data_IF_136462322909
#
_entry.id   IF_136462322909
#
_cell.length_a   1.000
_cell.length_b   1.000
_cell.length_c   1.000
_cell.angle_alpha   90.00
_cell.angle_beta   90.00
_cell.angle_gamma   90.00
#
_symmetry.space_group_name_H-M   'P 1'
#
loop_
_entity.id
_entity.type
_entity.pdbx_description
1 polymer ?
#
# COMPACT_ATOMS: atom_id res chain seq x y z
N UNK A 1 25.72 2.37 6.85
CA UNK A 1 24.89 1.51 7.07
C UNK A 1 25.34 0.17 7.09
N UNK A 2 24.80 -0.99 8.79
CA UNK A 2 25.70 -1.84 8.15
C UNK A 2 24.82 -2.91 7.52
N UNK A 3 25.53 -3.83 6.44
CA UNK A 3 24.98 -4.51 5.94
C UNK A 3 24.66 -5.92 6.38
N UNK A 4 23.61 -6.13 6.40
CA UNK A 4 22.86 -7.78 6.65
C UNK A 4 23.41 -8.72 5.55
N UNK A 5 24.78 -9.40 6.46
CA UNK A 5 25.10 -10.19 5.06
C UNK A 5 24.70 -11.68 5.37
N UNK A 6 24.83 -12.70 4.56
CA UNK A 6 24.56 -14.16 4.72
C UNK A 6 23.16 -14.33 5.01
N UNK A 7 21.94 -13.18 4.07
CA UNK A 7 20.35 -13.55 4.36
C UNK A 7 19.60 -12.91 3.22
N UNK A 8 18.58 -13.81 2.57
CA UNK A 8 17.70 -13.66 1.88
C UNK A 8 16.48 -13.24 1.77
N UNK A 9 16.21 -12.14 1.61
CA UNK A 9 14.46 -11.73 1.19
C UNK A 9 13.57 -11.96 0.38
N UNK A 10 12.52 -12.85 0.51
CA UNK A 10 12.03 -13.44 -0.39
C UNK A 10 10.75 -12.31 -0.55
N UNK A 11 10.41 -12.02 -2.05
CA UNK A 11 9.57 -10.67 -2.24
C UNK A 11 8.88 -11.02 -3.38
N UNK A 12 7.96 -10.53 -4.04
CA UNK A 12 7.01 -10.15 -5.06
C UNK A 12 6.90 -9.77 -5.80
N UNK A 13 7.55 -10.34 -7.29
CA UNK A 13 8.16 -9.25 -8.10
C UNK A 13 6.93 -8.70 -8.85
N UNK A 14 5.86 -9.68 -8.98
CA UNK A 14 4.24 -8.51 -9.10
C UNK A 14 3.74 -7.97 -8.65
N UNK A 15 4.73 -7.31 -7.36
CA UNK A 15 3.94 -6.22 -6.10
C UNK A 15 4.93 -4.83 -6.62
N UNK A 16 4.15 -4.19 -7.12
CA UNK A 16 5.44 -2.90 -6.87
C UNK A 16 5.90 -2.04 -5.96
N UNK A 17 5.03 -2.53 -4.47
CA UNK A 17 5.35 -1.87 -3.74
C UNK A 17 6.17 -3.05 -2.88
N UNK A 18 6.65 -4.47 -3.43
CA UNK A 18 7.89 -5.03 -2.89
C UNK A 18 8.78 -4.87 -3.57
N UNK A 19 8.47 -4.97 -5.18
CA UNK A 19 10.26 -4.55 -5.58
C UNK A 19 10.54 -3.04 -5.18
N UNK A 20 9.86 -2.12 -4.86
CA UNK A 20 9.90 -1.16 -4.22
C UNK A 20 10.96 -0.89 -2.85
N UNK A 21 10.56 -1.44 -1.90
CA UNK A 21 11.05 -1.24 -0.52
C UNK A 21 12.40 -2.39 -0.18
N UNK A 22 11.97 -3.70 -1.03
CA UNK A 22 12.82 -4.36 -0.97
C UNK A 22 14.43 -4.12 -1.84
N UNK A 23 14.10 -3.44 -2.92
CA UNK A 23 15.29 -3.01 -3.49
C UNK A 23 16.07 -1.43 -2.93
N UNK A 24 15.25 -0.90 -2.17
CA UNK A 24 15.89 0.44 -1.14
C UNK A 24 16.51 -0.45 -0.31
N UNK A 25 16.51 -1.73 0.28
CA UNK A 25 17.19 -2.34 0.84
C UNK A 25 18.56 -2.56 0.87
N UNK A 26 18.42 -2.88 -0.29
CA UNK A 26 19.67 -2.76 -1.33
C UNK A 26 20.44 -1.67 -1.46
N UNK A 27 20.06 -0.53 -1.54
CA UNK A 27 20.74 0.97 -2.92
C UNK A 27 21.07 1.58 -1.23
N UNK A 28 20.38 1.27 -0.05
CA UNK A 28 21.24 1.64 0.97
C UNK A 28 21.94 1.18 2.07
N UNK A 29 22.50 -0.36 1.38
CA UNK A 29 23.29 -1.04 1.45
C UNK A 29 23.19 -2.11 3.05
N UNK A 30 21.46 -1.82 3.52
CA UNK A 30 20.74 -2.79 4.78
C UNK A 30 20.58 -4.21 4.53
N UNK A 31 20.90 -4.99 2.63
CA UNK A 31 20.92 -5.87 2.50
C UNK A 31 21.89 -6.16 1.17
N UNK A 32 22.89 -7.10 1.30
CA UNK A 32 23.77 -7.58 0.47
C UNK A 32 22.97 -7.31 -0.94
N UNK A 33 23.98 -7.17 -2.39
CA UNK A 33 23.18 -6.60 -3.79
C UNK A 33 22.34 -8.36 -3.94
N UNK A 34 22.71 -9.42 -3.61
CA UNK A 34 21.81 -10.47 -3.55
C UNK A 34 21.42 -11.14 -2.56
N UNK A 35 20.96 -10.14 -1.91
CA UNK A 35 20.11 -10.63 -0.69
C UNK A 35 18.38 -10.29 -0.38
N UNK A 36 18.48 -10.96 -1.55
CA UNK A 36 16.41 -10.65 -2.38
C UNK A 36 16.51 -11.63 -3.24
N UNK A 37 15.71 -12.26 -3.13
CA UNK A 37 15.06 -13.04 -4.55
C UNK A 37 13.50 -13.14 -4.27
N UNK A 38 13.29 -13.53 -5.62
CA UNK A 38 11.99 -13.37 -6.19
C UNK A 38 10.90 -14.81 -5.70
N UNK A 39 9.94 -14.64 -5.44
CA UNK A 39 8.96 -15.51 -4.52
C UNK A 39 8.48 -16.68 -5.95
N UNK A 40 8.72 -16.78 -7.12
CA UNK A 40 8.10 -17.07 -7.99
C UNK A 40 9.19 -17.51 -8.48
N UNK A 41 10.41 -17.27 -8.44
CA UNK A 41 11.47 -17.84 -9.37
C UNK A 41 12.68 -18.33 -8.19
N UNK A 42 12.02 -18.52 -6.73
CA UNK A 42 12.56 -18.93 -5.74
C UNK A 42 13.11 -20.55 -5.68
N UNK A 43 15.09 -20.57 -5.59
CA UNK A 43 16.38 -21.31 -5.57
C UNK A 43 14.94 -23.12 -4.52
N UNK A 44 15.25 -23.80 -5.50
CA UNK A 44 14.80 -25.14 -4.96
C UNK A 44 15.20 -25.42 -3.02
N UNK A 45 16.36 -24.97 -3.10
CA UNK A 45 16.70 -24.86 -1.63
C UNK A 45 16.14 -24.14 -0.54
N UNK A 46 15.81 -22.83 -0.75
CA UNK A 46 15.04 -21.80 -0.06
C UNK A 46 13.27 -22.49 -0.07
N UNK A 47 12.72 -23.06 -0.89
CA UNK A 47 11.10 -23.09 -1.35
C UNK A 47 11.26 -24.35 -0.65
N UNK A 48 12.21 -25.23 0.20
CA UNK A 48 12.57 -25.91 0.89
C UNK A 48 12.08 -25.96 2.28
N UNK A 49 12.82 -24.58 2.82
CA UNK A 49 12.71 -24.13 4.27
C UNK A 49 11.41 -23.04 4.17
N UNK A 50 11.26 -22.41 3.51
CA UNK A 50 9.97 -21.34 3.87
C UNK A 50 8.05 -22.49 3.85
N UNK A 51 7.51 -21.75 4.66
CA UNK A 51 6.56 -22.53 4.90
C UNK A 51 6.03 -20.99 3.58
N UNK A 52 5.75 -21.74 2.29
CA UNK A 52 4.87 -21.21 1.26
C UNK A 52 4.12 -20.22 1.46
N UNK A 53 2.69 -21.18 2.17
CA UNK A 53 1.61 -20.27 2.67
C UNK A 53 1.68 -18.98 3.15
N UNK A 54 2.52 -19.01 4.23
CA UNK A 54 3.09 -17.94 5.30
C UNK A 54 3.65 -17.17 4.22
N UNK A 55 4.25 -17.40 3.65
CA UNK A 55 5.40 -16.40 2.77
C UNK A 55 4.40 -15.59 1.63
N UNK A 56 3.09 -15.90 1.05
CA UNK A 56 2.29 -15.35 0.35
C UNK A 56 1.52 -14.33 1.40
N UNK A 57 1.66 -14.34 2.68
CA UNK A 57 1.04 -13.33 3.15
C UNK A 57 1.80 -12.44 4.09
N UNK A 58 3.28 -13.05 4.72
CA UNK A 58 4.22 -12.40 5.81
C UNK A 58 5.53 -12.52 4.25
N UNK A 59 6.38 -11.22 4.53
CA UNK A 59 8.27 -11.63 3.66
C UNK A 59 8.84 -12.22 4.31
N UNK A 60 9.23 -13.32 3.80
CA UNK A 60 10.34 -13.87 4.17
C UNK A 60 11.52 -13.94 4.20
N UNK A 61 12.57 -13.80 5.53
CA UNK A 61 13.75 -13.14 5.26
C UNK A 61 14.57 -15.02 6.18
N UNK A 62 15.52 -15.07 5.29
CA UNK A 62 16.30 -16.63 4.93
C UNK A 62 17.85 -16.29 6.04
N UNK A 63 17.99 -17.06 7.18
CA UNK A 63 19.54 -16.52 7.33
C UNK A 63 20.01 -17.71 6.60
N UNK A 64 20.79 -17.85 5.68
CA UNK A 64 21.37 -18.59 4.85
C UNK A 64 22.59 -19.63 5.93
N UNK A 65 22.93 -19.15 6.71
CA UNK A 65 24.00 -19.99 7.54
C UNK A 65 22.91 -20.59 8.57
N UNK A 66 21.77 -20.50 9.11
CA UNK A 66 21.05 -21.26 9.87
C UNK A 66 20.28 -21.97 9.07
N UNK A 67 19.70 -21.58 8.21
CA UNK A 67 18.29 -21.82 7.56
C UNK A 67 16.86 -21.55 8.79
N UNK A 68 17.51 -20.49 9.60
CA UNK A 68 16.08 -20.03 10.27
C UNK A 68 15.63 -18.87 9.19
N UNK A 69 14.30 -19.01 9.56
CA UNK A 69 13.09 -18.23 8.82
C UNK A 69 12.32 -17.16 9.71
N UNK A 70 12.50 -15.63 9.08
CA UNK A 70 11.50 -15.02 9.45
C UNK A 70 10.93 -14.38 8.70
N UNK A 71 9.45 -13.97 9.68
CA UNK A 71 8.46 -13.50 8.73
C UNK A 71 7.97 -12.70 9.49
N UNK A 72 7.95 -11.73 8.05
CA UNK A 72 6.42 -10.11 7.94
C UNK A 72 7.73 -9.05 8.88
N UNK A 73 6.82 -8.67 9.92
CA UNK A 73 7.08 -7.43 10.48
C UNK A 73 9.08 -8.00 11.49
N UNK A 74 8.79 -9.20 11.47
CA UNK A 74 9.96 -9.69 12.21
C UNK A 74 11.16 -9.69 11.18
N UNK A 75 11.00 -10.20 10.15
CA UNK A 75 11.97 -10.34 9.27
C UNK A 75 12.77 -8.30 8.83
N UNK A 76 11.39 -7.65 8.73
CA UNK A 76 12.21 -6.15 8.38
C UNK A 76 12.48 -5.91 9.85
N UNK A 77 12.46 -5.88 10.81
CA UNK A 77 13.10 -5.45 12.23
C UNK A 77 14.37 -6.03 12.46
N UNK A 78 14.55 -7.30 11.49
CA UNK A 78 15.97 -7.65 11.90
C UNK A 78 16.96 -7.24 10.63
N UNK A 79 16.54 -6.83 9.05
CA UNK A 79 16.99 -6.31 8.05
C UNK A 79 17.25 -4.44 8.71
N UNK A 80 16.75 -3.58 9.31
CA UNK A 80 16.63 -2.60 9.53
C UNK A 80 17.17 -2.64 11.18
N UNK A 81 17.27 -3.54 12.32
CA UNK A 81 17.82 -3.53 13.21
C UNK A 81 19.17 -3.46 13.12
N UNK A 82 19.81 -4.42 12.03
CA UNK A 82 21.14 -4.78 11.80
C UNK A 82 22.06 -3.30 11.81
N UNK A 83 20.91 -2.37 10.86
CA UNK A 83 21.47 -0.97 10.31
C UNK A 83 21.27 0.14 11.96
N UNK A 84 20.17 0.11 12.15
CA UNK A 84 19.57 0.96 13.54
C UNK A 84 19.26 -0.05 14.78
N UNK A 85 20.01 -0.33 15.47
CA UNK A 85 20.04 -1.69 16.30
C UNK A 85 18.46 -1.22 17.72
N UNK A 86 19.03 0.34 17.95
CA UNK A 86 18.07 1.11 18.66
C UNK A 86 16.68 1.10 18.47
N UNK A 87 16.21 0.87 16.88
CA UNK A 87 14.55 1.06 16.22
C UNK A 87 14.29 -0.68 16.43
N UNK A 88 14.96 -1.44 16.30
CA UNK A 88 14.84 -2.86 16.80
C UNK A 88 14.69 -3.20 18.14
N UNK A 89 15.13 -2.44 18.85
CA UNK A 89 14.83 -2.63 20.81
C UNK A 89 13.54 -2.29 21.00
N UNK A 90 12.72 -0.87 20.28
CA UNK A 90 11.98 0.11 20.33
C UNK A 90 10.70 -0.75 20.18
N UNK A 91 11.22 -1.33 18.43
CA UNK A 91 10.07 -1.80 18.13
C UNK A 91 9.86 -3.09 18.48
N UNK A 92 10.46 -3.88 18.91
CA UNK A 92 10.70 -5.36 20.32
C UNK A 92 9.54 -4.73 21.59
N UNK A 93 9.35 -3.66 21.96
CA UNK A 93 8.51 -3.27 23.34
C UNK A 93 7.44 -3.94 23.05
N UNK A 94 6.76 -4.96 23.59
CA UNK A 94 5.57 -5.06 23.44
C UNK A 94 4.47 -4.58 23.22
N UNK A 95 4.21 -3.46 23.56
CA UNK A 95 2.50 -2.36 23.09
C UNK A 95 3.03 -2.13 21.73
N UNK A 96 4.35 -1.34 20.98
CA UNK A 96 4.71 -1.13 19.82
C UNK A 96 5.10 -2.40 18.67
N UNK A 97 5.30 -3.10 19.07
CA UNK A 97 5.47 -4.92 18.28
C UNK A 97 3.68 -4.91 18.38
N UNK A 98 2.75 -4.88 19.41
CA UNK A 98 1.83 -5.85 18.56
C UNK A 98 0.88 -4.88 17.79
N UNK A 99 1.54 -3.14 18.15
CA UNK A 99 1.00 -2.39 17.39
C UNK A 99 1.21 -1.96 15.53
N UNK A 100 2.64 -2.12 15.63
CA UNK A 100 3.02 -2.56 14.39
C UNK A 100 3.15 -3.84 13.52
N UNK A 101 2.88 -4.95 14.36
CA UNK A 101 2.27 -6.26 13.66
C UNK A 101 0.94 -5.88 12.83
N UNK A 102 0.06 -5.06 13.97
CA UNK A 102 -1.76 -5.07 13.26
C UNK A 102 -1.37 -3.93 12.23
N UNK A 103 -0.53 -2.83 12.34
CA UNK A 103 -0.05 -1.76 10.82
C UNK A 103 0.61 -2.82 9.82
N UNK A 104 1.24 -3.66 10.24
CA UNK A 104 1.71 -4.64 9.10
C UNK A 104 0.88 -5.54 8.41
N UNK A 105 -0.37 -5.91 8.93
CA UNK A 105 -1.06 -7.16 8.45
C UNK A 105 -2.12 -6.40 7.72
N UNK A 106 -2.53 -5.12 8.47
CA UNK A 106 -3.26 -3.81 7.65
C UNK A 106 -3.29 -3.34 5.94
N UNK A 107 -1.57 -2.93 5.92
CA UNK A 107 -1.12 -2.94 4.40
C UNK A 107 -1.09 -4.20 3.92
N UNK A 108 -0.32 -5.47 4.76
CA UNK A 108 0.26 -6.53 3.52
C UNK A 108 -1.29 -7.24 3.19
N UNK A 109 -2.19 -7.28 3.99
CA UNK A 109 -3.74 -7.79 3.19
C UNK A 109 -4.26 -7.24 2.03
N UNK A 110 -3.50 -5.65 2.17
CA UNK A 110 -4.62 -5.09 1.09
C UNK A 110 -3.10 -4.28 0.24
N UNK A 111 -1.94 -4.90 -0.05
CA UNK A 111 -1.05 -4.65 -0.82
C UNK A 111 -1.37 -4.44 -2.27
N UNK A 112 -2.53 -5.73 -2.44
CA UNK A 112 -2.70 -5.73 -4.29
C UNK A 112 -3.85 -4.85 -4.31
N UNK A 113 -4.54 -4.10 -3.33
CA UNK A 113 -5.60 -3.40 -3.50
C UNK A 113 -4.93 -1.31 -3.48
N UNK A 114 -3.93 -1.46 -2.90
CA UNK A 114 -3.17 -0.47 -2.91
C UNK A 114 -2.03 -0.17 -3.95
N UNK A 115 -1.51 -1.16 -4.31
CA UNK A 115 -0.99 -1.30 -5.98
C UNK A 115 -1.08 -2.12 -6.55
N UNK A 116 -2.00 -1.92 -7.36
CA UNK A 116 -2.87 -3.15 -7.68
C UNK A 116 -1.61 -3.22 -9.40
N UNK A 117 -1.24 -4.93 -9.73
CA UNK A 117 -0.31 -4.86 -11.03
C UNK A 117 -1.28 -5.66 -11.87
N UNK A 118 -0.96 -5.45 -13.08
CA UNK A 118 -1.53 -5.59 -14.92
C UNK A 118 -1.14 -7.30 -15.18
N UNK A 119 -0.02 -7.85 -14.17
CA UNK A 119 0.03 -8.92 -14.48
C UNK A 119 -1.23 -10.58 -14.44
N UNK A 120 -1.27 -11.01 -15.18
CA UNK A 120 -1.89 -12.27 -14.87
C UNK A 120 -1.48 -13.30 -13.57
N UNK A 121 -2.65 -13.19 -13.19
CA UNK A 121 -2.46 -14.38 -11.61
C UNK A 121 -1.87 -15.58 -12.29
N UNK A 122 -0.81 -16.21 -11.72
CA UNK A 122 -0.19 -17.78 -11.96
C UNK A 122 -0.80 -18.25 -10.90
N UNK A 123 -0.35 -19.76 -10.67
CA UNK A 123 -0.51 -20.71 -10.12
C UNK A 123 1.09 -20.11 -8.91
N UNK A 124 2.13 -19.78 -9.19
CA UNK A 124 3.01 -19.06 -9.23
C UNK A 124 3.30 -17.84 -8.46
N UNK A 125 2.13 -16.68 -8.55
CA UNK A 125 1.90 -15.45 -8.02
C UNK A 125 1.90 -15.11 -6.70
N UNK A 126 2.34 -14.28 -5.77
CA UNK A 126 2.11 -14.20 -4.33
C UNK A 126 1.24 -13.44 -4.14
N UNK A 127 -0.40 -14.12 -4.25
CA UNK A 127 -1.14 -13.74 -3.88
C UNK A 127 -1.37 -13.87 -2.48
N UNK A 128 -1.54 -12.17 -1.98
CA UNK A 128 -2.46 -12.68 -0.17
C UNK A 128 -3.76 -13.68 0.02
N UNK A 129 -3.76 -14.17 1.16
CA UNK A 129 -4.81 -14.61 1.12
C UNK A 129 -6.15 -13.61 1.13
N UNK A 130 -7.54 -13.36 0.52
CA UNK A 130 -7.96 -12.74 0.86
C UNK A 130 -8.67 -12.39 2.48
N UNK A 131 -8.67 -11.13 2.85
CA UNK A 131 -8.93 -11.04 4.62
C UNK A 131 -10.36 -10.22 4.52
N UNK A 132 -11.21 -10.61 5.01
CA UNK A 132 -12.30 -9.53 5.09
C UNK A 132 -12.27 -8.87 6.02
N UNK A 133 -11.70 -8.83 7.23
CA UNK A 133 -11.35 -7.60 8.34
C UNK A 133 -11.04 -6.72 8.15
N UNK A 134 -9.31 -6.87 7.25
CA UNK A 134 -8.79 -6.63 7.06
C UNK A 134 -8.77 -4.94 5.94
N UNK A 135 -9.68 -5.93 5.03
CA UNK A 135 -10.67 -5.15 3.61
C UNK A 135 -11.21 -4.12 4.51
N UNK A 136 -12.06 -4.82 5.38
CA UNK A 136 -13.38 -3.70 5.76
C UNK A 136 -12.57 -2.60 6.80
N UNK A 137 -11.59 -2.65 7.54
CA UNK A 137 -11.01 -1.81 8.17
C UNK A 137 -9.93 -0.82 7.16
N UNK A 138 -9.74 -1.15 6.28
CA UNK A 138 -9.22 -0.74 5.09
C UNK A 138 -9.77 0.00 4.67
N UNK A 139 -10.81 0.06 4.10
CA UNK A 139 -11.78 0.60 3.19
C UNK A 139 -12.26 1.85 3.94
N UNK A 140 -12.49 1.46 5.46
CA UNK A 140 -13.19 2.42 6.67
C UNK A 140 -11.85 3.27 6.95
N UNK A 141 -10.93 3.28 7.16
CA UNK A 141 -9.99 3.96 7.36
C UNK A 141 -9.37 4.83 6.34
N UNK A 142 -9.54 4.46 5.02
CA UNK A 142 -9.09 5.37 3.66
C UNK A 142 -10.35 6.41 3.68
N UNK A 143 -12.04 5.79 3.52
CA UNK A 143 -12.82 6.84 3.72
C UNK A 143 -12.96 7.59 4.81
N UNK A 144 -12.79 7.14 6.11
CA UNK A 144 -12.76 8.44 7.02
C UNK A 144 -11.80 9.31 7.01
N UNK A 145 -10.46 8.93 6.97
CA UNK A 145 -9.23 9.51 6.50
C UNK A 145 -8.98 11.02 5.80
N UNK A 146 -9.89 10.39 4.44
CA UNK A 146 -9.80 11.11 3.07
C UNK A 146 -11.37 12.17 2.95
N UNK A 147 -12.34 11.71 3.67
CA UNK A 147 -13.48 12.43 3.97
C UNK A 147 -12.85 13.63 5.02
N UNK A 148 -11.98 13.50 6.18
CA UNK A 148 -12.11 14.70 7.22
C UNK A 148 -11.09 15.72 6.21
N UNK A 149 -10.14 15.33 5.75
CA UNK A 149 -9.32 16.07 4.83
C UNK A 149 -9.76 16.84 3.52
N UNK A 150 -10.46 15.73 3.05
CA UNK A 150 -11.16 16.83 1.89
C UNK A 150 -12.01 17.50 2.10
N UNK A 151 -13.18 17.16 3.19
CA UNK A 151 -13.78 18.28 4.31
C UNK A 151 -13.26 19.31 4.50
N UNK A 152 -12.31 19.46 5.44
CA UNK A 152 -11.13 20.41 6.00
C UNK A 152 -10.81 21.21 4.87
N UNK A 153 -10.73 20.80 4.01
CA UNK A 153 -9.44 21.45 2.41
C UNK A 153 -10.88 22.41 1.82
N UNK A 154 -11.51 21.57 1.18
CA UNK A 154 -13.15 22.20 0.88
C UNK A 154 -13.51 23.27 1.82
N UNK A 155 -13.92 23.48 3.39
CA UNK A 155 -14.35 24.26 3.85
C UNK A 155 -13.20 25.77 4.10
N UNK A 156 -12.05 25.22 3.52
CA UNK A 156 -11.26 26.16 3.37
C UNK A 156 -11.40 27.48 1.99
N UNK A 157 -11.59 26.59 0.97
CA UNK A 157 -11.49 26.88 -0.51
C UNK A 157 -13.25 27.49 -1.01
N UNK A 158 -13.96 26.71 -0.65
CA UNK A 158 -15.28 26.97 -0.70
C UNK A 158 -16.29 28.17 -0.28
N UNK A 159 -15.80 28.99 0.64
CA UNK A 159 -16.15 30.86 0.44
C UNK A 159 -15.32 31.40 -0.42
N UNK A 160 -14.76 31.06 -1.29
CA UNK A 160 -13.93 32.12 -2.14
C UNK A 160 -14.18 32.16 -3.34
N UNK A 161 -15.14 31.13 -3.57
CA UNK A 161 -15.47 30.71 -5.34
C UNK A 161 -17.08 29.38 -5.25
N UNK A 162 -18.05 29.71 -5.92
CA UNK A 162 -19.41 29.51 -6.27
C UNK A 162 -19.26 28.55 -7.00
N UNK A 163 -18.50 28.90 -8.39
CA UNK A 163 -18.53 27.89 -9.24
C UNK A 163 -17.56 26.81 -9.06
N UNK A 164 -16.58 27.06 -8.29
CA UNK A 164 -15.99 25.85 -7.62
C UNK A 164 -16.97 24.81 -6.92
N UNK A 165 -17.99 25.09 -6.30
CA UNK A 165 -18.68 24.64 -5.59
C UNK A 165 -19.50 23.51 -6.45
N UNK A 166 -20.09 24.11 -7.71
CA UNK A 166 -20.79 23.79 -8.46
C UNK A 166 -20.37 22.37 -9.05
N UNK A 167 -18.85 22.63 -9.29
CA UNK A 167 -18.14 21.68 -10.59
C UNK A 167 -17.69 20.40 -8.92
N UNK A 168 -17.01 20.64 -8.09
CA UNK A 168 -17.12 19.65 -7.19
C UNK A 168 -18.35 18.90 -6.93
N UNK A 169 -19.75 19.44 -6.59
CA UNK A 169 -20.94 18.76 -5.97
C UNK A 169 -21.03 17.47 -7.64
N UNK A 170 -20.90 18.59 -8.91
CA UNK A 170 -21.10 17.60 -10.36
C UNK A 170 -19.71 16.28 -10.49
N UNK A 171 -18.70 16.54 -9.43
CA UNK A 171 -18.00 15.87 -9.70
C UNK A 171 -18.31 14.36 -8.41
N UNK A 172 -18.76 14.76 -7.22
CA UNK A 172 -19.10 13.79 -6.53
C UNK A 172 -20.27 12.88 -6.65
N UNK A 173 -21.04 13.56 -7.43
CA UNK A 173 -22.32 12.66 -8.28
C UNK A 173 -21.61 12.17 -9.20
N UNK A 174 -21.12 12.19 -10.69
CA UNK A 174 -20.43 11.35 -11.11
C UNK A 174 -19.99 10.03 -10.60
N UNK A 175 -19.14 10.11 -9.36
CA UNK A 175 -18.12 9.30 -8.54
C UNK A 175 -19.26 8.57 -8.11
N UNK A 176 -20.53 9.12 -7.42
CA UNK A 176 -21.45 8.50 -6.74
C UNK A 176 -21.83 7.50 -7.72
N UNK A 177 -22.48 8.04 -9.19
CA UNK A 177 -22.92 6.99 -10.83
C UNK A 177 -22.07 6.09 -10.64
N UNK A 178 -20.20 6.19 -10.42
CA UNK A 178 -19.59 5.58 -11.40
C UNK A 178 -19.39 4.14 -9.93
N UNK A 179 -19.50 4.34 -8.73
CA UNK A 179 -19.87 3.25 -7.38
C UNK A 179 -20.89 2.62 -7.92
N UNK A 180 -21.82 2.90 -8.00
CA UNK A 180 -23.44 2.07 -8.45
C UNK A 180 -23.71 1.71 -9.53
N UNK A 181 -22.89 2.23 -10.85
CA UNK A 181 -22.23 1.05 -11.84
C UNK A 181 -21.61 -0.03 -11.88
N UNK A 182 -20.81 0.31 -10.66
CA UNK A 182 -19.83 -1.08 -10.70
C UNK A 182 -20.19 -2.11 -10.13
N UNK A 183 -21.15 -1.24 -8.94
CA UNK A 183 -21.77 -2.24 -7.99
C UNK A 183 -22.40 -3.89 -8.21
N UNK A 184 -23.27 -3.31 -9.70
CA UNK A 184 -24.02 -3.72 -10.71
C UNK A 184 -22.74 -4.85 -11.64
N UNK A 185 -22.20 -4.68 -11.91
CA UNK A 185 -21.27 -5.15 -13.12
C UNK A 185 -20.19 -6.29 -11.97
N UNK A 186 -19.51 -5.72 -10.94
CA UNK A 186 -18.27 -6.64 -10.20
C UNK A 186 -18.62 -7.11 -9.04
N UNK A 187 -19.82 -7.84 -9.23
CA UNK A 187 -20.32 -8.34 -7.67
C UNK A 187 -19.49 -9.12 -6.80
N UNK A 188 -18.65 -9.82 -7.41
CA UNK A 188 -17.89 -11.00 -6.41
C UNK A 188 -16.48 -10.16 -6.40
N UNK A 189 -15.80 -9.12 -6.79
CA UNK A 189 -14.78 -7.94 -6.99
C UNK A 189 -15.14 -7.14 -6.39
N UNK A 190 -16.29 -6.72 -5.91
CA UNK A 190 -16.59 -5.15 -5.53
C UNK A 190 -15.83 -4.31 -4.23
N UNK A 191 -15.40 -5.37 -3.32
CA UNK A 191 -14.85 -4.81 -2.64
C UNK A 191 -13.20 -4.50 -2.78
N UNK A 192 -13.01 -5.46 -4.10
CA UNK A 192 -11.40 -5.23 -4.24
C UNK A 192 -11.61 -3.85 -5.46
N UNK A 193 -12.61 -3.28 -6.01
CA UNK A 193 -12.74 -2.35 -6.32
C UNK A 193 -12.71 -1.19 -5.65
N UNK A 194 -14.04 -1.45 -4.66
CA UNK A 194 -14.03 0.04 -3.38
C UNK A 194 -12.43 0.05 -2.66
N UNK A 195 -12.02 -0.97 -2.35
CA UNK A 195 -11.10 -0.56 -1.83
C UNK A 195 -9.95 -0.37 -2.84
N UNK A 196 -9.73 -0.78 -4.02
CA UNK A 196 -9.02 0.75 -4.93
C UNK A 196 -9.16 1.51 -4.82
N UNK A 197 -10.69 2.49 -5.19
CA UNK A 197 -11.00 3.70 -5.50
C UNK A 197 -10.68 4.43 -4.25
N UNK A 198 -10.59 3.76 -3.22
CA UNK A 198 -10.47 4.17 -1.28
C UNK A 198 -9.10 4.55 -1.77
N UNK A 199 -8.09 3.74 -2.61
CA UNK A 199 -6.69 4.17 -2.32
C UNK A 199 -6.56 5.07 -2.91
N UNK A 200 -7.30 5.20 -3.65
CA UNK A 200 -7.00 6.85 -4.72
C UNK A 200 -6.98 8.18 -3.81
N UNK A 201 -8.63 7.94 -3.21
CA UNK A 201 -8.80 9.04 -2.64
C UNK A 201 -8.04 8.98 -1.30
N UNK A 202 -7.47 8.13 -0.96
CA UNK A 202 -6.62 8.53 0.76
C UNK A 202 -4.84 8.73 0.26
N UNK A 203 -4.55 8.74 -1.05
CA UNK A 203 -3.29 9.20 -1.60
C UNK A 203 -3.68 10.77 -1.70
N UNK A 204 -4.80 10.83 -2.16
CA UNK A 204 -5.20 12.32 -3.25
C UNK A 204 -5.38 13.17 -1.61
N UNK A 205 -6.02 12.51 -0.49
CA UNK A 205 -5.74 13.15 0.80
C UNK A 205 -4.72 13.49 1.05
N UNK A 206 -3.83 12.52 1.23
CA UNK A 206 -2.24 12.88 1.80
C UNK A 206 -1.58 13.85 1.11
N UNK A 207 -1.33 14.01 0.05
CA UNK A 207 -1.21 14.66 -1.28
C UNK A 207 -1.42 16.25 -0.31
N UNK A 208 -2.91 16.09 -0.38
CA UNK A 208 -3.70 17.58 0.08
C UNK A 208 -3.17 17.99 1.43
N UNK A 209 -2.84 17.12 2.41
CA UNK A 209 -2.55 17.59 3.75
C UNK A 209 -1.52 18.52 4.42
N UNK A 210 -0.14 18.50 3.36
CA UNK A 210 0.47 19.67 3.85
C UNK A 210 -0.09 21.30 3.69
N UNK A 211 -0.91 21.64 2.47
CA UNK A 211 -1.57 22.61 2.15
C UNK A 211 -2.89 22.99 2.84
N UNK A 212 -3.53 22.09 4.40
CA UNK A 212 -4.14 22.39 5.03
C UNK A 212 -3.54 23.37 5.75
N UNK A 213 -1.92 23.80 6.03
CA UNK A 213 -1.25 24.48 6.77
C UNK A 213 -1.07 25.88 6.07
N UNK A 214 -1.16 25.56 4.47
CA UNK A 214 -0.71 27.40 4.23
C UNK A 214 -1.79 28.09 4.14
N UNK A 215 -1.73 29.47 3.95
CA UNK A 215 -2.56 30.76 4.08
C UNK A 215 -3.39 30.61 2.00
N UNK A 216 -4.42 30.50 2.75
CA UNK A 216 -5.37 30.44 1.54
C UNK A 216 -5.83 31.51 -0.28
N UNK A 217 -4.76 31.00 -0.82
CA UNK A 217 -4.33 31.47 -2.06
C UNK A 217 -4.77 31.15 -3.41
N UNK A 218 -5.35 31.74 -4.53
CA UNK A 218 -5.28 31.10 -5.92
C UNK A 218 -4.98 29.76 -6.45
N UNK A 219 -4.02 30.38 -6.17
CA UNK A 219 -2.82 28.64 -6.20
C UNK A 219 -3.26 27.84 -5.71
N UNK A 220 -3.40 27.41 -4.76
CA UNK A 220 -4.55 26.50 -4.17
C UNK A 220 -5.35 25.64 -4.55
N UNK A 221 -6.48 26.65 -5.20
CA UNK A 221 -7.86 26.10 -5.61
C UNK A 221 -7.05 25.11 -7.32
N UNK A 222 -6.10 26.10 -7.79
CA UNK A 222 -5.44 25.25 -9.33
C UNK A 222 -4.91 24.36 -8.99
N UNK A 223 -3.90 24.11 -7.60
CA UNK A 223 -3.36 22.46 -7.01
C UNK A 223 -4.52 21.64 -6.80
N UNK A 224 -5.61 22.08 -6.48
CA UNK A 224 -6.65 20.89 -6.53
C UNK A 224 -7.29 20.56 -7.43
N UNK A 225 -7.59 21.55 -8.23
CA UNK A 225 -7.81 20.90 -9.41
C UNK A 225 -6.94 19.93 -10.51
N UNK A 226 -5.36 20.05 -10.51
CA UNK A 226 -4.53 19.44 -11.12
C UNK A 226 -4.57 18.11 -9.99
N UNK A 227 -4.67 17.62 -8.74
CA UNK A 227 -5.01 16.84 -8.14
C UNK A 227 -6.27 15.32 -8.34
N UNK A 228 -7.43 16.55 -8.40
CA UNK A 228 -8.46 15.89 -8.96
C UNK A 228 -8.29 15.13 -10.21
N UNK A 229 -7.60 15.63 -11.25
CA UNK A 229 -7.49 15.40 -12.66
C UNK A 229 -6.43 14.03 -12.72
N UNK A 230 -5.60 14.45 -11.91
CA UNK A 230 -4.58 12.98 -12.06
C UNK A 230 -5.38 12.14 -10.99
N UNK A 231 -5.92 12.21 -10.20
CA UNK A 231 -7.04 11.13 -9.18
C UNK A 231 -7.66 10.38 -10.39
N UNK A 232 -8.56 11.19 -11.44
CA UNK A 232 -9.55 10.64 -12.58
C UNK A 232 -8.79 9.82 -12.93
N UNK A 233 -7.49 10.20 -13.55
CA UNK A 233 -6.89 8.99 -14.24
C UNK A 233 -6.50 8.21 -14.14
N UNK A 234 -5.74 8.47 -12.32
CA UNK A 234 -5.72 6.67 -12.02
C UNK A 234 -6.82 6.19 -11.23
N UNK A 235 -7.94 6.59 -11.20
CA UNK A 235 -9.02 5.65 -10.79
C UNK A 235 -9.76 5.02 -12.38
N UNK A 236 -9.43 5.71 -13.73
CA UNK A 236 -9.61 4.87 -15.02
C UNK A 236 -8.32 3.81 -14.81
N UNK A 237 -6.86 4.00 -14.65
CA UNK A 237 -6.20 3.13 -14.95
C UNK A 237 -5.86 1.82 -14.13
N UNK A 238 -6.77 1.89 -12.70
CA UNK A 238 -6.96 1.09 -12.07
C UNK A 238 -7.97 0.25 -12.17
N UNK A 239 -9.22 1.05 -12.59
CA UNK A 239 -10.45 0.48 -13.61
C UNK A 239 -9.76 -0.43 -15.26
N UNK A 240 -9.26 -0.37 -15.53
CA UNK A 240 -8.68 -0.77 -16.62
C UNK A 240 -7.62 -2.06 -16.57
N UNK A 241 -7.23 -2.44 -15.44
CA UNK A 241 -6.25 -3.10 -14.75
C UNK A 241 -7.29 -4.57 -13.76
N UNK A 242 -8.14 -3.61 -13.47
CA UNK A 242 -9.14 -5.21 -12.33
C UNK A 242 -10.72 -5.53 -13.25
N UNK A 243 -10.76 -5.00 -14.56
CA UNK A 243 -11.38 -5.76 -15.78
C UNK A 243 -10.96 -7.40 -16.33
N UNK A 244 -9.38 -6.73 -16.17
CA UNK A 244 -8.01 -7.97 -16.84
C UNK A 244 -8.68 -9.19 -15.98
#
# INVERSE_FOLDING_TARGET
MKTLQNHTLIYDKDCPMCTLYSGTFIKCGMLENDGRENFSEMSAKNELIIDYERAKNEIALINQNSGEVRYGLDSLLVIIGNSFPSLEKIGRLKPLYWFFKKCYSFISYNRKVIVPSSELMTEKSCVPSFNLKYRLLYIFFALSFSTIVFKSFFLKISPLDRNFQIIEYGIALLLVGQIIYQLFILKNNFLNYLGNLMTVFLAGSLLLLPFLFLDSNRDISLMYFFLDVIMVFEIHRRYLILRK
#
